data_IF_280292200892
#
_entry.id   IF_280292200892
#
_cell.length_a   1.000
_cell.length_b   1.000
_cell.length_c   1.000
_cell.angle_alpha   90.00
_cell.angle_beta   90.00
_cell.angle_gamma   90.00
#
_symmetry.space_group_name_H-M   'P 1'
#
loop_
_entity.id
_entity.type
_entity.pdbx_description
1 polymer ?
#
# COMPACT_ATOMS: atom_id res chain seq x y z
N UNK A 1 22.87 2.06 53.09
CA UNK A 1 22.07 2.92 51.34
C UNK A 1 23.25 3.06 51.29
N UNK A 2 24.13 2.82 50.48
CA UNK A 2 25.06 3.55 48.93
C UNK A 2 25.36 2.55 47.71
N UNK A 3 24.81 2.89 46.72
CA UNK A 3 24.07 1.68 45.57
C UNK A 3 25.01 1.54 44.93
N UNK A 4 25.48 0.05 44.45
CA UNK A 4 26.34 -0.35 43.08
C UNK A 4 26.05 0.20 42.06
N UNK A 5 27.44 0.50 41.31
CA UNK A 5 27.66 0.06 40.47
C UNK A 5 28.67 0.61 40.09
N UNK A 6 29.88 -0.41 39.87
CA UNK A 6 31.05 0.06 39.72
C UNK A 6 31.57 -0.43 37.88
N UNK A 7 32.36 0.75 36.67
CA UNK A 7 33.20 0.16 36.56
C UNK A 7 33.22 -0.70 34.69
N UNK A 8 33.54 -0.37 34.11
CA UNK A 8 33.98 -0.71 32.80
C UNK A 8 33.53 -1.90 31.96
N UNK A 9 33.78 -1.58 30.86
CA UNK A 9 33.88 -2.52 29.50
C UNK A 9 34.83 -3.39 29.81
N UNK A 10 34.32 -4.63 29.34
CA UNK A 10 35.24 -5.68 28.86
C UNK A 10 34.57 -6.12 27.88
N UNK A 11 35.83 -6.28 26.42
CA UNK A 11 35.62 -6.74 25.34
C UNK A 11 35.68 -7.99 25.24
N UNK A 12 34.51 -8.87 24.37
CA UNK A 12 33.97 -10.19 24.02
C UNK A 12 34.72 -10.41 22.82
N UNK A 13 35.81 -10.82 21.85
CA UNK A 13 36.02 -11.28 21.10
C UNK A 13 36.82 -12.33 21.77
N UNK A 14 35.87 -13.31 21.03
CA UNK A 14 36.52 -14.60 21.02
C UNK A 14 35.56 -15.86 20.46
N UNK A 15 35.87 -16.51 18.97
CA UNK A 15 35.18 -17.76 18.20
C UNK A 15 34.81 -18.73 18.98
N UNK A 16 33.88 -19.25 18.24
CA UNK A 16 33.35 -20.93 18.12
C UNK A 16 33.18 -21.19 17.03
N UNK A 17 33.60 -22.09 16.42
CA UNK A 17 32.85 -22.32 15.22
C UNK A 17 32.20 -23.42 15.37
N UNK A 18 30.84 -23.36 14.11
CA UNK A 18 30.48 -24.73 13.46
C UNK A 18 29.36 -25.70 14.25
N UNK A 19 28.07 -25.87 13.83
CA UNK A 19 27.44 -26.84 13.71
C UNK A 19 26.36 -26.47 12.33
N UNK A 20 27.13 -27.73 11.44
CA UNK A 20 26.27 -26.99 9.82
C UNK A 20 24.95 -28.21 9.85
N UNK A 21 23.90 -28.28 8.90
CA UNK A 21 23.39 -28.27 8.57
C UNK A 21 21.78 -29.53 9.33
N UNK A 22 20.42 -28.30 9.67
CA UNK A 22 19.30 -28.47 9.22
C UNK A 22 18.94 -28.21 8.07
N UNK A 23 19.15 -28.95 7.13
CA UNK A 23 18.27 -28.38 5.86
C UNK A 23 17.00 -28.06 5.66
N UNK A 24 16.53 -27.59 5.10
CA UNK A 24 15.69 -27.21 4.64
C UNK A 24 14.07 -26.70 5.61
N UNK A 25 13.17 -25.26 5.29
CA UNK A 25 13.55 -24.59 4.09
C UNK A 25 13.17 -23.23 4.78
N UNK A 26 13.81 -22.57 4.87
CA UNK A 26 13.95 -20.84 4.87
C UNK A 26 13.25 -20.09 4.16
N UNK A 27 12.10 -20.20 4.03
CA UNK A 27 11.09 -19.59 3.15
C UNK A 27 11.64 -17.89 3.14
N UNK A 28 12.38 -17.63 2.17
CA UNK A 28 12.88 -16.40 1.77
C UNK A 28 11.52 -15.98 1.46
N UNK A 29 10.33 -15.45 2.49
CA UNK A 29 9.49 -14.55 2.06
C UNK A 29 10.29 -13.09 0.92
N UNK A 30 9.87 -13.17 0.44
CA UNK A 30 10.54 -11.58 -0.91
C UNK A 30 9.45 -11.14 -0.61
N UNK A 31 9.99 -10.29 0.57
CA UNK A 31 9.39 -8.79 0.74
C UNK A 31 9.18 -8.03 -0.33
N UNK A 32 7.98 -7.94 -0.99
CA UNK A 32 7.35 -7.15 -2.20
C UNK A 32 7.37 -5.55 -1.50
N UNK A 33 8.68 -5.21 -2.15
CA UNK A 33 8.90 -3.89 -1.73
C UNK A 33 7.50 -2.96 -2.55
N UNK A 34 6.73 -2.38 -1.22
CA UNK A 34 5.73 -1.40 -1.68
C UNK A 34 6.88 0.12 -2.66
N UNK A 35 5.86 0.11 -3.73
CA UNK A 35 6.78 0.99 -4.49
C UNK A 35 6.44 2.55 -3.58
N UNK A 36 7.29 3.20 -3.34
CA UNK A 36 7.07 5.47 -2.76
C UNK A 36 6.25 5.46 -3.37
N UNK A 37 5.22 5.94 -2.98
CA UNK A 37 3.98 6.95 -3.22
C UNK A 37 4.25 7.98 -3.78
N UNK A 38 3.87 8.59 -4.70
CA UNK A 38 4.37 9.65 -5.90
C UNK A 38 3.14 10.58 -6.05
N UNK A 39 3.43 12.24 -6.00
CA UNK A 39 1.71 12.82 -6.59
C UNK A 39 1.56 13.06 -8.22
N UNK A 40 0.38 12.49 -7.77
CA UNK A 40 0.14 12.81 -9.50
C UNK A 40 -1.69 13.69 -9.70
N UNK A 41 -1.77 13.62 -11.30
CA UNK A 41 -3.67 14.05 -11.51
C UNK A 41 -4.45 12.84 -10.95
N UNK A 42 -5.11 13.14 -10.25
CA UNK A 42 -5.98 11.91 -9.97
C UNK A 42 -7.73 12.50 -10.03
N UNK A 43 -8.51 11.32 -10.11
CA UNK A 43 -9.97 11.68 -10.49
C UNK A 43 -10.61 10.59 -9.62
N UNK A 44 -11.67 10.46 -8.43
CA UNK A 44 -12.64 9.72 -8.17
C UNK A 44 -13.86 10.95 -8.64
N UNK A 45 -14.77 9.69 -9.00
CA UNK A 45 -16.28 9.54 -9.65
C UNK A 45 -17.13 8.81 -8.73
N UNK A 46 -18.10 8.68 -8.23
CA UNK A 46 -18.58 8.04 -7.90
C UNK A 46 -20.87 8.08 -8.09
N UNK A 47 -21.42 7.65 -9.01
CA UNK A 47 -22.51 7.65 -8.68
C UNK A 47 -22.79 9.21 -8.66
N UNK A 48 -22.00 9.83 -10.19
CA UNK A 48 -22.15 10.97 -10.71
C UNK A 48 -21.53 11.84 -9.88
N UNK A 49 -20.81 11.80 -8.71
CA UNK A 49 -20.50 13.17 -7.64
C UNK A 49 -18.93 12.77 -7.87
N UNK A 50 -18.52 13.79 -7.48
CA UNK A 50 -16.42 13.89 -8.09
C UNK A 50 -16.48 14.25 -6.21
N UNK A 51 -15.17 13.56 -6.14
CA UNK A 51 -14.67 13.19 -4.56
C UNK A 51 -13.23 13.55 -4.11
N UNK A 52 -12.84 13.53 -5.71
CA UNK A 52 -11.06 13.38 -6.11
C UNK A 52 -11.55 14.36 -7.63
N UNK A 53 -10.76 15.42 -7.60
CA UNK A 53 -10.44 15.97 -9.16
C UNK A 53 -8.92 16.99 -9.09
N UNK A 54 -7.96 16.43 -8.42
CA UNK A 54 -7.47 17.47 -8.10
C UNK A 54 -5.55 16.47 -7.94
N UNK A 55 -4.42 17.25 -7.93
CA UNK A 55 -3.69 16.43 -7.55
C UNK A 55 -3.38 15.40 -6.04
N UNK A 56 -3.12 14.49 -6.47
CA UNK A 56 -3.02 13.35 -5.52
C UNK A 56 -2.52 12.14 -4.64
N UNK A 57 -2.10 12.06 -4.01
CA UNK A 57 -1.29 10.62 -3.66
C UNK A 57 -1.35 9.40 -4.06
N UNK A 58 -0.52 8.73 -5.20
CA UNK A 58 -0.42 7.70 -5.96
C UNK A 58 0.59 7.04 -4.60
N UNK A 59 -0.12 5.57 -4.79
CA UNK A 59 0.68 4.73 -3.89
C UNK A 59 0.16 3.49 -4.74
N UNK A 60 1.27 2.54 -5.50
CA UNK A 60 1.64 1.27 -6.05
C UNK A 60 1.27 0.25 -4.65
N UNK A 61 0.45 -0.59 -5.34
CA UNK A 61 0.70 -1.94 -4.27
C UNK A 61 1.06 -3.00 -4.97
N UNK A 62 1.91 -3.50 -4.30
CA UNK A 62 2.90 -4.81 -5.09
C UNK A 62 3.25 -4.62 -6.81
N UNK A 63 3.55 -5.75 -7.42
CA UNK A 63 3.83 -5.62 -9.00
C UNK A 63 3.28 -5.73 -9.85
N UNK A 64 1.68 -5.91 -9.41
CA UNK A 64 0.60 -6.73 -10.49
C UNK A 64 0.13 -5.01 -10.83
N UNK A 65 0.46 -3.75 -10.50
CA UNK A 65 -0.31 -2.97 -10.69
C UNK A 65 -1.36 -2.20 -10.44
N UNK A 66 -1.47 -3.22 -8.69
CA UNK A 66 -2.67 -1.95 -8.34
C UNK A 66 -1.89 -1.36 -7.39
N UNK A 67 -3.09 -0.18 -7.29
CA UNK A 67 -2.73 1.00 -6.45
C UNK A 67 -3.70 1.47 -5.39
N UNK A 68 -3.41 2.92 -4.39
CA UNK A 68 -4.04 3.53 -4.25
C UNK A 68 -3.91 4.85 -4.58
N UNK A 69 -5.44 5.85 -4.74
CA UNK A 69 -5.28 7.31 -4.64
C UNK A 69 -5.40 7.73 -3.44
N UNK A 70 -5.30 8.86 -2.85
CA UNK A 70 -5.58 9.60 -1.30
C UNK A 70 -5.55 10.90 -1.60
N UNK A 71 -6.75 11.90 -1.33
CA UNK A 71 -6.63 13.50 -1.61
C UNK A 71 -5.98 13.80 -1.12
N UNK A 72 -4.91 15.38 -0.96
CA UNK A 72 -4.01 15.78 -0.11
C UNK A 72 -4.73 16.18 1.10
N UNK A 73 -5.60 16.11 1.29
CA UNK A 73 -6.49 16.16 2.92
C UNK A 73 -6.63 15.24 3.66
N UNK A 74 -5.88 13.84 3.11
CA UNK A 74 -6.81 13.17 3.45
C UNK A 74 -8.50 12.54 3.39
N UNK A 75 -9.25 13.19 3.26
CA UNK A 75 -10.44 13.20 3.13
C UNK A 75 -11.37 12.12 2.67
N UNK A 76 -10.68 11.85 1.13
CA UNK A 76 -11.17 10.29 0.09
C UNK A 76 -9.91 9.99 -0.27
N UNK A 77 -10.30 8.48 -0.66
CA UNK A 77 -9.12 7.39 -0.80
C UNK A 77 -10.03 6.12 -1.48
N UNK A 78 -9.50 6.03 -2.52
CA UNK A 78 -9.78 4.94 -2.77
C UNK A 78 -8.51 3.75 -3.67
N UNK A 79 -8.67 2.76 -3.16
CA UNK A 79 -7.99 1.38 -3.67
C UNK A 79 -8.24 0.34 -4.87
N UNK A 80 -7.86 0.08 -6.04
CA UNK A 80 -7.86 -0.55 -7.37
C UNK A 80 -6.88 -1.58 -6.76
N UNK A 81 -7.28 -2.63 -6.53
CA UNK A 81 -6.88 -4.32 -6.84
C UNK A 81 -6.95 -4.85 -8.21
N UNK A 82 -5.65 -4.78 -8.81
CA UNK A 82 -6.36 -5.65 -9.91
C UNK A 82 -5.87 -7.26 -9.74
N UNK A 83 -6.91 -8.02 -10.57
CA UNK A 83 -7.21 -9.75 -10.78
C UNK A 83 -6.73 -10.15 -11.96
N UNK A 84 -6.67 -9.45 -12.53
CA UNK A 84 -5.99 -9.77 -14.12
C UNK A 84 -5.99 -9.29 -14.93
N UNK A 85 -5.30 -9.28 -16.14
CA UNK A 85 -5.27 -8.43 -17.41
C UNK A 85 -6.61 -7.63 -17.62
N UNK A 86 -6.55 -6.23 -17.67
CA UNK A 86 -7.82 -4.99 -17.65
C UNK A 86 -8.86 -5.28 -16.83
N UNK A 87 -8.88 -6.50 -15.88
CA UNK A 87 -10.39 -6.34 -14.64
C UNK A 87 -9.44 -5.66 -13.17
N UNK A 88 -10.07 -5.19 -12.63
CA UNK A 88 -9.64 -4.83 -10.83
C UNK A 88 -11.21 -5.08 -10.10
N UNK A 89 -11.20 -5.02 -8.57
CA UNK A 89 -11.61 -4.72 -7.46
C UNK A 89 -11.72 -3.28 -7.17
N UNK A 90 -12.59 -2.42 -7.03
CA UNK A 90 -12.51 -0.86 -6.29
C UNK A 90 -12.50 -0.92 -5.13
N UNK A 91 -12.12 -0.34 -3.89
CA UNK A 91 -12.86 -0.11 -3.09
C UNK A 91 -12.63 1.68 -2.68
N UNK A 92 -13.27 2.27 -1.88
CA UNK A 92 -13.00 3.82 -1.17
C UNK A 92 -13.39 3.37 0.38
N UNK A 93 -13.76 4.77 0.75
CA UNK A 93 -13.28 5.09 2.10
C UNK A 93 -14.76 5.75 2.53
N UNK A 94 -15.93 5.90 1.42
CA UNK A 94 -17.14 6.33 1.77
C UNK A 94 -17.36 7.76 2.24
N UNK A 95 -17.25 7.52 3.50
CA UNK A 95 -16.77 8.72 5.07
C UNK A 95 -15.78 9.31 4.89
N UNK A 96 -15.75 10.97 5.09
CA UNK A 96 -14.99 11.82 5.17
C UNK A 96 -13.56 11.36 6.34
N UNK A 97 -12.04 11.38 5.93
CA UNK A 97 -11.58 10.57 6.97
C UNK A 97 -11.17 9.61 7.19
N UNK A 98 -12.29 8.99 7.34
CA UNK A 98 -11.92 7.17 7.20
C UNK A 98 -10.76 6.31 7.26
N UNK A 99 -10.43 5.62 7.84
CA UNK A 99 -9.11 5.38 7.83
C UNK A 99 -8.63 4.31 7.12
N UNK A 100 -9.68 3.74 6.56
CA UNK A 100 -9.67 2.03 5.64
C UNK A 100 -10.86 2.34 4.49
N UNK A 101 -10.74 1.73 3.44
CA UNK A 101 -11.50 1.72 2.34
C UNK A 101 -12.30 0.47 2.07
N UNK A 102 -13.35 0.27 2.95
CA UNK A 102 -14.38 -1.09 2.87
C UNK A 102 -15.49 -1.11 2.23
N UNK A 103 -16.04 0.27 1.27
CA UNK A 103 -16.85 0.13 0.49
C UNK A 103 -16.47 0.12 -0.92
N UNK A 104 -17.27 -1.37 -1.53
CA UNK A 104 -17.10 -1.68 -2.50
C UNK A 104 -17.53 -0.64 -3.57
N UNK A 105 -16.69 -0.87 -4.63
CA UNK A 105 -17.12 0.23 -5.81
C UNK A 105 -17.47 -1.20 -7.32
N UNK A 106 -17.25 -2.21 -7.08
CA UNK A 106 -17.58 -3.29 -8.04
C UNK A 106 -16.25 -3.89 -8.57
N UNK A 107 -16.45 -4.54 -9.84
CA UNK A 107 -15.67 -4.64 -10.96
C UNK A 107 -15.59 -3.84 -11.65
N UNK A 108 -13.91 -3.56 -11.44
CA UNK A 108 -13.55 -2.21 -12.85
C UNK A 108 -12.82 -2.55 -13.95
N UNK A 109 -13.39 -1.94 -15.37
CA UNK A 109 -12.07 -2.26 -16.33
C UNK A 109 -11.56 -0.92 -16.38
N UNK A 110 -10.32 -1.54 -17.23
CA UNK A 110 -9.46 -0.43 -17.48
C UNK A 110 -9.74 0.31 -18.52
N UNK A 111 -9.63 1.51 -18.65
CA UNK A 111 -10.17 2.84 -19.94
C UNK A 111 -9.17 3.64 -19.51
N UNK A 112 -7.56 3.58 -20.41
CA UNK A 112 -6.90 4.53 -20.45
C UNK A 112 -5.91 4.51 -19.26
N UNK A 113 -5.87 5.54 -18.70
CA UNK A 113 -5.55 5.83 -17.32
C UNK A 113 -6.50 5.63 -16.11
N UNK A 114 -7.80 5.19 -16.28
CA UNK A 114 -8.93 5.13 -15.71
C UNK A 114 -9.21 3.43 -15.51
N UNK A 115 -9.68 3.16 -14.43
CA UNK A 115 -10.20 1.91 -13.60
C UNK A 115 -11.87 2.45 -13.53
N UNK A 116 -12.93 1.70 -14.59
CA UNK A 116 -14.43 2.46 -14.53
C UNK A 116 -15.44 1.35 -14.50
N UNK A 117 -16.42 1.74 -14.24
CA UNK A 117 -17.80 0.89 -14.65
C UNK A 117 -18.93 2.13 -14.59
N UNK A 118 -20.19 1.59 -14.61
CA UNK A 118 -21.08 2.33 -14.95
C UNK A 118 -21.54 3.42 -13.73
N UNK A 119 -20.67 2.65 -12.79
CA UNK A 119 -20.86 4.04 -11.31
C UNK A 119 -20.05 4.54 -10.59
N UNK A 120 -18.78 3.89 -11.05
CA UNK A 120 -17.22 4.58 -10.57
C UNK A 120 -16.16 5.15 -11.37
N UNK A 121 -15.52 6.05 -10.97
CA UNK A 121 -14.36 6.04 -12.35
C UNK A 121 -13.05 6.25 -11.32
N UNK A 122 -11.78 5.84 -10.97
CA UNK A 122 -10.66 5.70 -10.71
C UNK A 122 -9.67 5.96 -11.40
N UNK A 123 -8.94 7.25 -11.04
CA UNK A 123 -7.89 7.53 -12.72
C UNK A 123 -7.02 8.12 -11.35
N UNK A 124 -5.68 8.12 -12.28
CA UNK A 124 -4.37 8.24 -12.10
C UNK A 124 -3.84 8.51 -13.24
N UNK A 125 -2.90 9.76 -13.48
CA UNK A 125 -2.02 10.40 -14.58
C UNK A 125 -0.42 10.57 -14.36
#
# INVERSE_FOLDING_TARGET
MFNFHLFTRATYKALFLAILTICGIWSAHTATAEGKGRIVKCKLVIDAEEYINAPCKFDPRGNDGSFNIMARNGMYFAAVRIETPGRALGYWNEEPYAGHAHTNLGELKQDGACWVNDRASVCAW
#
